data_IF_335244993493
#
_entry.id   IF_335244993493
#
_cell.length_a   1.000
_cell.length_b   1.000
_cell.length_c   1.000
_cell.angle_alpha   90.00
_cell.angle_beta   90.00
_cell.angle_gamma   90.00
#
_symmetry.space_group_name_H-M   'P 1'
#
loop_
_entity.id
_entity.type
_entity.pdbx_description
1 polymer ?
#
# COMPACT_ATOMS: atom_id res chain seq x y z
N UNK A 1 5.31 -4.98 14.45
CA UNK A 1 5.96 -4.35 13.66
C UNK A 1 5.87 -2.86 13.61
N UNK A 2 7.09 -2.08 13.76
CA UNK A 2 7.38 -0.79 13.15
C UNK A 2 7.18 -0.92 12.03
N UNK A 3 6.63 -0.19 11.24
CA UNK A 3 6.67 0.92 9.95
C UNK A 3 6.75 2.27 9.87
N UNK A 4 6.76 2.61 8.31
CA UNK A 4 7.31 4.11 8.10
C UNK A 4 6.09 3.86 7.10
N UNK A 5 5.32 4.85 6.99
CA UNK A 5 4.77 5.46 6.01
C UNK A 5 4.89 6.81 5.16
N UNK A 6 5.40 6.74 3.59
CA UNK A 6 6.51 7.69 3.21
C UNK A 6 8.05 7.78 4.13
N UNK A 7 8.41 7.57 2.86
CA UNK A 7 10.24 7.76 3.32
C UNK A 7 10.70 9.08 3.46
N UNK A 8 10.02 10.61 3.33
CA UNK A 8 10.39 11.52 2.99
C UNK A 8 11.62 11.95 4.11
N UNK A 9 10.69 11.90 5.38
CA UNK A 9 11.99 11.85 6.75
C UNK A 9 13.41 11.03 6.77
N UNK A 10 13.94 10.08 5.91
CA UNK A 10 14.75 8.73 5.67
C UNK A 10 16.39 10.08 5.08
N UNK A 11 16.73 11.01 5.72
CA UNK A 11 17.85 11.81 5.31
C UNK A 11 18.59 11.39 4.29
N UNK A 12 19.07 9.98 4.98
CA UNK A 12 20.31 9.25 4.11
C UNK A 12 20.38 7.73 4.64
N UNK A 13 21.20 7.15 3.83
CA UNK A 13 20.45 5.60 4.12
C UNK A 13 21.64 5.05 5.58
N UNK A 14 22.20 5.64 5.89
CA UNK A 14 22.99 5.68 7.04
C UNK A 14 21.83 6.01 8.26
N UNK A 15 21.02 7.14 8.20
CA UNK A 15 19.68 7.05 9.07
C UNK A 15 18.58 6.08 9.05
N UNK A 16 18.76 5.60 7.24
CA UNK A 16 18.09 4.04 7.87
C UNK A 16 18.57 3.34 8.45
N UNK A 17 19.54 2.98 8.56
CA UNK A 17 20.42 1.64 9.17
C UNK A 17 20.12 2.20 10.79
N UNK A 18 19.65 3.36 10.88
CA UNK A 18 19.68 4.12 12.36
C UNK A 18 18.39 3.54 13.34
N UNK A 19 17.43 3.73 12.04
CA UNK A 19 15.89 3.07 12.27
C UNK A 19 15.75 1.68 12.01
N UNK A 20 16.59 1.21 11.30
CA UNK A 20 16.25 -0.40 11.61
C UNK A 20 17.30 -0.73 12.86
N UNK A 21 18.28 -0.76 13.28
CA UNK A 21 18.68 -0.72 14.31
C UNK A 21 17.73 -0.49 15.36
N UNK A 22 16.81 0.45 15.44
CA UNK A 22 15.78 1.36 16.71
C UNK A 22 14.31 0.25 16.25
N UNK A 23 14.39 -0.68 15.50
CA UNK A 23 12.95 -1.82 15.73
C UNK A 23 12.18 -1.21 14.09
N UNK A 24 12.41 -0.70 13.10
CA UNK A 24 12.00 -0.35 12.02
C UNK A 24 11.93 -1.78 11.40
N UNK A 25 11.20 -1.87 10.91
CA UNK A 25 11.08 -3.32 9.73
C UNK A 25 10.40 -3.05 8.42
N UNK A 26 9.28 -2.14 8.28
CA UNK A 26 8.78 -1.94 7.07
C UNK A 26 8.62 -0.49 6.64
N UNK A 27 8.79 -0.04 5.24
CA UNK A 27 9.30 1.04 4.60
C UNK A 27 8.33 1.40 3.71
N UNK A 28 7.39 2.01 3.29
CA UNK A 28 6.59 2.57 1.89
C UNK A 28 7.61 3.95 1.77
N UNK A 29 8.04 3.68 0.38
CA UNK A 29 8.52 4.92 -0.15
C UNK A 29 8.00 6.29 -0.25
N UNK A 30 6.68 6.75 -0.51
CA UNK A 30 5.97 7.69 -0.90
C UNK A 30 4.73 7.55 0.09
N UNK A 31 3.98 8.33 -0.13
CA UNK A 31 2.27 9.08 0.71
C UNK A 31 1.80 9.53 -0.68
N UNK A 32 1.15 10.67 -0.51
CA UNK A 32 -0.11 10.83 -1.21
C UNK A 32 1.09 11.91 -2.88
N UNK A 33 1.59 12.87 -2.15
CA UNK A 33 2.49 13.20 -2.75
C UNK A 33 3.40 13.08 -3.80
N UNK A 34 4.35 13.75 -4.56
CA UNK A 34 5.62 13.62 -4.94
C UNK A 34 6.71 13.27 -3.93
N UNK A 35 7.58 12.24 -3.75
CA UNK A 35 8.49 12.60 -2.00
C UNK A 35 9.49 12.27 -2.84
N UNK A 36 10.37 12.40 -2.08
CA UNK A 36 11.94 12.35 -2.26
C UNK A 36 12.66 11.15 -3.21
N UNK A 37 11.31 9.90 -2.77
CA UNK A 37 12.26 8.99 -3.27
C UNK A 37 11.12 7.50 -4.33
N UNK A 38 9.98 8.07 -4.22
CA UNK A 38 9.19 7.64 -5.18
C UNK A 38 8.04 8.65 -5.62
N UNK A 39 7.03 8.52 -6.16
CA UNK A 39 5.91 8.95 -6.09
C UNK A 39 4.80 8.04 -5.85
N UNK A 40 3.85 8.89 -4.95
CA UNK A 40 2.56 8.27 -4.09
C UNK A 40 1.21 8.85 -4.85
N UNK A 41 0.24 8.40 -4.18
CA UNK A 41 -1.33 8.23 -4.96
C UNK A 41 -1.47 9.58 -5.93
N UNK A 42 -1.66 10.54 -5.60
CA UNK A 42 -1.92 11.97 -6.13
C UNK A 42 -1.19 12.32 -7.18
N UNK A 43 0.02 11.60 -7.38
CA UNK A 43 1.36 12.04 -8.39
C UNK A 43 1.66 10.72 -9.32
N UNK A 44 2.36 11.06 -10.54
CA UNK A 44 2.50 10.19 -11.26
C UNK A 44 4.50 10.24 -11.73
N UNK A 45 5.05 9.31 -11.42
CA UNK A 45 6.49 9.54 -11.90
C UNK A 45 7.39 8.16 -11.38
N UNK A 46 8.65 8.13 -11.93
CA UNK A 46 9.94 7.10 -11.59
C UNK A 46 10.49 7.36 -10.46
N UNK A 47 10.40 6.34 -10.20
CA UNK A 47 11.34 6.51 -8.77
C UNK A 47 12.73 7.26 -8.86
N UNK A 48 13.26 7.20 -9.46
CA UNK A 48 14.34 7.96 -10.19
C UNK A 48 16.12 7.47 -8.84
N UNK A 49 16.84 7.82 -9.29
CA UNK A 49 18.43 7.05 -8.63
C UNK A 49 18.20 6.97 -6.95
N UNK A 50 17.29 8.24 -6.25
CA UNK A 50 17.57 8.14 -5.22
C UNK A 50 16.26 7.03 -4.63
N UNK A 51 15.51 7.10 -5.41
CA UNK A 51 14.62 6.00 -5.25
C UNK A 51 14.86 4.58 -5.04
N UNK A 52 15.88 4.54 -6.21
CA UNK A 52 16.60 3.17 -6.33
C UNK A 52 17.69 3.22 -5.58
N UNK A 53 18.12 3.73 -4.97
CA UNK A 53 19.40 3.75 -3.88
C UNK A 53 18.40 3.51 -2.28
N UNK A 54 17.44 3.81 -2.22
CA UNK A 54 16.63 3.48 -0.77
C UNK A 54 15.83 1.63 -1.33
N UNK A 55 15.48 1.48 -2.17
CA UNK A 55 15.04 0.26 -2.43
C UNK A 55 16.05 -1.39 -2.26
N UNK A 56 17.43 -0.61 -2.85
CA UNK A 56 18.59 -1.71 -2.57
C UNK A 56 18.94 -1.72 -1.26
N UNK A 57 18.80 -0.67 -0.41
CA UNK A 57 19.07 -0.63 0.95
C UNK A 57 18.03 -1.08 2.11
N UNK A 58 16.44 -0.93 1.11
CA UNK A 58 15.50 -1.69 1.91
C UNK A 58 15.63 -3.36 2.15
N UNK A 59 16.49 -3.85 0.68
CA UNK A 59 16.80 -5.27 0.47
C UNK A 59 17.77 -6.02 1.41
N UNK A 60 18.86 -4.59 0.72
CA UNK A 60 20.04 -5.33 1.70
C UNK A 60 19.99 -5.10 3.60
N UNK A 61 18.67 -4.67 4.24
CA UNK A 61 18.76 -4.86 5.41
C UNK A 61 17.33 -5.46 5.85
N UNK A 62 16.92 -6.58 5.13
CA UNK A 62 15.94 -7.41 5.03
C UNK A 62 14.69 -6.48 5.88
N UNK A 63 14.08 -4.93 5.33
CA UNK A 63 13.16 -4.81 5.45
C UNK A 63 12.10 -5.21 4.49
N UNK A 64 10.71 -4.98 4.91
CA UNK A 64 9.77 -4.99 4.07
C UNK A 64 9.80 -3.78 3.12
N UNK A 65 9.44 -3.69 2.14
CA UNK A 65 8.48 -2.73 1.20
C UNK A 65 7.22 -2.82 1.17
N UNK A 66 6.86 -1.46 1.60
CA UNK A 66 5.26 -1.32 1.65
C UNK A 66 4.57 -0.50 0.28
N UNK A 67 4.15 -1.26 -0.58
CA UNK A 67 3.81 -0.43 -1.86
C UNK A 67 2.60 0.47 -1.70
N UNK A 68 1.99 -0.08 -0.76
CA UNK A 68 0.97 1.10 -0.19
C UNK A 68 1.19 2.61 -0.46
N UNK A 69 0.26 3.32 -1.25
CA UNK A 69 0.28 4.97 -1.71
C UNK A 69 1.39 4.87 -3.03
N UNK A 70 1.76 3.39 -3.06
CA UNK A 70 2.83 4.27 -4.85
C UNK A 70 1.99 4.66 -5.98
N UNK A 71 2.12 5.46 -6.90
CA UNK A 71 1.71 5.77 -7.85
C UNK A 71 1.90 4.13 -8.93
N UNK A 72 0.95 4.08 -9.76
CA UNK A 72 0.76 3.24 -10.65
C UNK A 72 2.92 3.06 -11.64
N UNK A 73 3.13 4.39 -11.66
CA UNK A 73 4.71 4.08 -12.78
C UNK A 73 5.68 3.82 -11.36
N UNK A 74 5.48 4.09 -10.08
CA UNK A 74 6.46 4.23 -8.84
C UNK A 74 6.71 2.22 -8.61
N UNK A 75 5.18 2.27 -8.32
CA UNK A 75 4.92 0.71 -8.10
C UNK A 75 5.63 -0.62 -8.85
N UNK A 76 5.19 0.22 -10.45
CA UNK A 76 5.98 -1.03 -11.34
C UNK A 76 7.50 -1.06 -11.58
N UNK A 77 8.25 -0.02 -11.62
CA UNK A 77 9.44 0.01 -11.32
C UNK A 77 10.00 -0.39 -9.69
N UNK A 78 9.42 -0.42 -8.98
CA UNK A 78 9.22 -0.72 -7.42
C UNK A 78 9.78 -2.65 -7.45
N UNK A 79 8.32 -2.60 -8.31
CA UNK A 79 8.14 -4.27 -8.41
C UNK A 79 9.19 -5.15 -9.28
N UNK A 80 9.94 -4.44 -10.10
CA UNK A 80 11.05 -4.73 -11.45
C UNK A 80 12.47 -4.48 -10.80
N UNK A 81 12.99 -3.58 -9.33
CA UNK A 81 14.08 -3.39 -9.23
C UNK A 81 14.29 -4.36 -7.36
N UNK A 82 12.80 -4.51 -7.05
CA UNK A 82 12.97 -4.89 -5.42
C UNK A 82 12.71 -6.78 -5.62
N UNK A 83 13.54 -7.37 -5.08
CA UNK A 83 13.33 -8.90 -4.78
C UNK A 83 13.00 -9.49 -3.36
N UNK A 84 13.51 -7.98 -2.28
CA UNK A 84 12.97 -8.52 -0.90
C UNK A 84 11.74 -8.75 -0.68
N UNK A 85 11.15 -8.97 0.70
CA UNK A 85 9.77 -8.88 1.30
C UNK A 85 8.84 -8.02 1.07
N UNK A 86 7.85 -8.48 0.54
CA UNK A 86 7.05 -7.23 -0.25
C UNK A 86 5.18 -7.45 1.02
N UNK A 87 4.75 -6.29 1.10
CA UNK A 87 3.31 -6.37 1.11
C UNK A 87 2.76 -4.36 0.89
N UNK A 88 1.37 -4.87 0.94
CA UNK A 88 0.40 -3.21 0.80
C UNK A 88 0.00 -3.88 1.95
N UNK A 89 0.56 -2.78 3.27
CA UNK A 89 0.23 -2.73 3.87
C UNK A 89 -1.78 -2.33 4.53
N UNK A 90 -2.22 -1.51 3.91
CA UNK A 90 -3.74 -1.14 3.79
C UNK A 90 -3.89 -1.09 2.07
N UNK A 91 -4.49 -1.35 1.57
CA UNK A 91 -5.24 -1.20 -0.02
C UNK A 91 -5.89 -2.08 -0.25
N UNK A 92 -7.08 -1.64 -1.18
CA UNK A 92 -8.28 -2.84 -1.47
C UNK A 92 -7.49 -2.74 -2.84
N UNK A 93 -9.00 -3.25 -3.64
CA UNK A 93 -9.16 -3.64 -5.11
C UNK A 93 -9.88 -2.36 -5.72
N UNK A 94 -9.15 -2.12 -7.17
CA UNK A 94 -9.81 -0.78 -8.37
C UNK A 94 -10.73 -1.58 -8.82
N UNK A 95 -10.63 -2.65 -9.38
CA UNK A 95 -12.04 -3.39 -9.99
C UNK A 95 -13.44 -2.88 -8.78
N UNK A 96 -13.48 -2.93 -7.47
CA UNK A 96 -14.51 -3.07 -6.82
C UNK A 96 -14.52 -1.39 -6.42
N UNK A 97 -13.98 -0.54 -6.07
CA UNK A 97 -14.02 0.51 -6.30
C UNK A 97 -12.65 1.71 -6.72
N UNK A 98 -12.91 2.25 -8.23
CA UNK A 98 -12.23 2.58 -9.06
C UNK A 98 -11.66 3.71 -8.75
N UNK A 99 -10.14 3.88 -7.97
CA UNK A 99 -9.64 4.75 -7.38
C UNK A 99 -8.15 4.70 -7.66
N UNK A 100 -6.98 5.21 -8.28
CA UNK A 100 -5.82 5.30 -7.92
C UNK A 100 -5.23 4.65 -7.08
N UNK A 101 -5.77 4.94 -6.04
CA UNK A 101 -5.26 4.72 -4.00
C UNK A 101 -5.56 3.38 -4.23
N UNK A 102 -6.22 2.15 -5.17
CA UNK A 102 -6.51 0.88 -5.08
C UNK A 102 -5.76 -0.10 -5.80
N UNK A 103 -5.24 -0.95 -5.65
CA UNK A 103 -4.32 -1.88 -6.61
C UNK A 103 -5.10 -2.35 -8.24
N UNK A 104 -4.72 -2.63 -8.66
CA UNK A 104 -5.71 -3.29 -9.94
C UNK A 104 -5.35 -4.63 -9.93
N UNK A 105 -6.18 -5.17 -10.59
CA UNK A 105 -5.96 -6.97 -11.01
C UNK A 105 -4.74 -7.43 -10.75
N UNK A 106 -3.68 -6.47 -11.99
CA UNK A 106 -2.10 -6.80 -12.24
C UNK A 106 -1.35 -6.65 -11.02
N UNK A 107 -1.56 -5.55 -10.76
CA UNK A 107 -0.57 -5.70 -9.44
C UNK A 107 -0.85 -6.17 -8.19
N UNK A 108 -2.26 -7.08 -8.22
CA UNK A 108 -2.39 -8.23 -7.02
C UNK A 108 -1.98 -9.00 -7.85
N UNK A 109 -2.00 -9.51 -8.79
CA UNK A 109 -1.42 -10.48 -9.49
C UNK A 109 0.28 -10.74 -9.47
N UNK A 110 0.65 -9.56 -9.27
CA UNK A 110 2.45 -9.88 -9.26
C UNK A 110 2.41 -9.85 -7.56
N UNK A 111 2.26 -9.40 -6.69
CA UNK A 111 1.88 -9.16 -5.43
C UNK A 111 1.61 -10.90 -5.14
N UNK A 112 0.68 -11.24 -5.42
CA UNK A 112 0.54 -12.56 -5.06
C UNK A 112 1.88 -13.71 -5.73
N UNK A 113 2.57 -13.43 -6.72
CA UNK A 113 3.50 -14.15 -7.60
C UNK A 113 4.80 -13.63 -6.84
N UNK A 114 5.05 -12.57 -6.00
CA UNK A 114 6.03 -12.44 -4.96
C UNK A 114 5.56 -13.04 -3.83
N UNK A 115 4.63 -13.77 -3.30
CA UNK A 115 4.30 -14.50 -1.58
C UNK A 115 3.94 -13.04 -1.13
N UNK A 116 3.51 -11.60 -1.45
CA UNK A 116 3.18 -10.86 -0.60
C UNK A 116 1.97 -10.81 0.17
N UNK A 117 1.47 -9.99 0.82
CA UNK A 117 0.09 -9.69 2.06
C UNK A 117 -0.21 -8.34 1.86
N UNK A 118 -1.60 -8.38 1.16
CA UNK A 118 -2.31 -7.23 1.49
C UNK A 118 -2.94 -7.15 1.94
N UNK A 119 -3.19 -5.45 3.01
CA UNK A 119 -3.99 -5.95 3.92
C UNK A 119 -5.18 -4.93 3.36
N UNK A 120 -6.25 -5.25 3.58
CA UNK A 120 -8.12 -4.81 3.69
C UNK A 120 -7.53 -3.23 4.36
N UNK A 121 -8.11 -2.08 3.89
CA UNK A 121 -8.21 -1.01 4.44
C UNK A 121 -9.60 -1.23 5.01
N UNK A 122 -10.29 -0.43 6.46
CA UNK A 122 -11.74 -0.17 6.22
C UNK A 122 -12.15 1.33 6.22
N UNK A 123 -11.57 2.20 5.48
CA UNK A 123 -11.91 3.40 5.05
C UNK A 123 -13.31 3.55 4.29
N UNK A 124 -14.26 3.80 4.19
CA UNK A 124 -15.73 3.80 3.49
C UNK A 124 -15.22 4.30 2.27
N UNK A 125 -14.44 4.87 1.64
CA UNK A 125 -14.31 5.55 -0.05
C UNK A 125 -13.90 4.54 -0.17
N UNK A 126 -12.96 3.60 0.16
CA UNK A 126 -12.19 2.54 -0.36
C UNK A 126 -13.07 0.82 -0.34
N UNK A 127 -13.97 1.34 0.53
CA UNK A 127 -14.52 -0.16 0.52
C UNK A 127 -15.82 0.01 -0.25
N UNK A 128 -16.37 1.04 -0.43
CA UNK A 128 -17.33 1.44 -1.73
C UNK A 128 -17.51 2.75 -2.89
N UNK A 129 -17.64 2.49 -4.11
CA UNK A 129 -17.38 3.52 -4.76
C UNK A 129 -18.43 4.71 -4.64
N UNK A 130 -18.14 5.96 -5.28
CA UNK A 130 -19.02 6.66 -5.02
C UNK A 130 -18.83 7.10 -4.03
N UNK A 131 -18.41 6.89 -2.64
CA UNK A 131 -18.84 7.77 -1.19
C UNK A 131 -18.08 8.91 -1.29
N UNK A 132 -18.39 9.92 -0.55
CA UNK A 132 -18.19 11.50 -0.78
C UNK A 132 -18.76 11.84 1.32
N UNK A 133 -16.83 11.41 1.73
CA UNK A 133 -16.91 12.23 3.07
C UNK A 133 -17.90 13.08 3.50
N UNK A 134 -18.41 12.91 4.73
CA UNK A 134 -19.43 13.80 5.91
C UNK A 134 -21.00 14.08 4.47
N UNK A 135 -21.03 13.16 3.45
CA UNK A 135 -22.17 13.44 2.37
C UNK A 135 -22.73 12.09 2.73
N UNK A 136 -22.21 10.92 2.35
CA UNK A 136 -22.81 9.76 1.98
C UNK A 136 -23.46 8.99 3.10
N UNK A 137 -24.69 8.75 3.17
CA UNK A 137 -25.30 7.91 4.55
C UNK A 137 -25.19 6.73 4.23
N UNK A 138 -24.30 6.14 4.97
CA UNK A 138 -23.68 4.55 5.30
C UNK A 138 -24.55 3.05 5.04
N UNK A 139 -25.87 4.01 5.90
CA UNK A 139 -26.98 2.62 5.69
C UNK A 139 -27.45 2.59 3.71
N UNK A 140 -27.59 3.86 3.52
CA UNK A 140 -28.42 3.68 2.24
C UNK A 140 -26.88 3.52 1.10
N UNK A 141 -26.21 3.70 1.58
CA UNK A 141 -24.81 3.18 0.49
C UNK A 141 -24.66 1.10 1.27
N UNK A 142 -25.03 0.76 2.13
CA UNK A 142 -25.21 -0.27 2.69
C UNK A 142 -23.83 -1.14 3.01
N UNK A 143 -23.04 0.17 3.01
CA UNK A 143 -21.17 -0.17 4.27
C UNK A 143 -21.59 -0.74 5.51
N UNK A 144 -21.49 -2.19 5.32
CA UNK A 144 -21.27 -2.90 6.54
C UNK A 144 -20.02 -3.84 6.33
N UNK A 145 -19.53 -4.38 6.85
CA UNK A 145 -18.43 -5.17 7.34
C UNK A 145 -18.56 -6.33 5.95
N UNK A 146 -19.25 -6.63 5.47
CA UNK A 146 -19.38 -7.50 4.22
C UNK A 146 -18.44 -6.69 3.19
N UNK A 147 -18.56 -5.44 3.08
CA UNK A 147 -18.24 -4.81 1.82
C UNK A 147 -16.55 -5.35 2.06
N UNK A 148 -15.88 -5.14 3.06
CA UNK A 148 -14.44 -5.98 2.94
C UNK A 148 -14.53 -7.41 2.62
N UNK A 149 -14.92 -8.10 3.14
CA UNK A 149 -15.29 -9.33 2.47
C UNK A 149 -15.48 -9.29 0.65
N UNK A 150 -15.92 -8.75 0.50
CA UNK A 150 -16.32 -8.65 -1.27
C UNK A 150 -14.82 -8.88 -1.77
N UNK A 151 -13.95 -7.60 -1.29
CA UNK A 151 -12.51 -7.18 -1.52
C UNK A 151 -11.79 -8.66 -1.30
N UNK A 152 -12.05 -8.98 -0.49
CA UNK A 152 -11.32 -10.82 0.45
C UNK A 152 -11.02 -11.49 -0.56
N UNK A 153 -12.62 -11.79 -1.13
CA UNK A 153 -12.87 -12.65 -1.95
C UNK A 153 -12.17 -12.65 -3.36
N UNK A 154 -12.17 -11.30 -3.65
CA UNK A 154 -11.72 -11.16 -5.00
C UNK A 154 -10.28 -11.18 -5.25
N UNK A 155 -9.45 -11.15 -3.61
CA UNK A 155 -8.14 -11.10 -3.77
C UNK A 155 -7.98 -12.97 -3.51
N UNK A 156 -8.93 -13.38 -3.29
CA UNK A 156 -9.06 -14.74 -3.21
C UNK A 156 -9.11 -15.90 -4.56
N UNK A 157 -10.32 -15.36 -5.01
CA UNK A 157 -10.43 -15.66 -6.54
C UNK A 157 -9.00 -15.68 -7.56
N UNK A 158 -8.45 -14.26 -7.47
CA UNK A 158 -7.32 -13.95 -7.72
C UNK A 158 -6.15 -15.12 -7.50
N UNK A 159 -5.87 -15.54 -6.58
CA UNK A 159 -4.83 -15.98 -5.90
C UNK A 159 -5.09 -17.89 -5.69
N UNK A 160 -6.64 -18.01 -6.00
CA UNK A 160 -6.74 -19.72 -5.62
C UNK A 160 -6.91 -19.77 -4.28
N UNK A 161 -6.52 -19.65 -3.32
CA UNK A 161 -6.45 -19.19 -1.91
C UNK A 161 -6.41 -18.36 -0.97
N UNK A 162 -6.32 -18.02 0.50
CA UNK A 162 -6.63 -17.24 1.49
C UNK A 162 -5.23 -16.37 1.92
N UNK A 163 -3.89 -17.18 1.51
CA UNK A 163 -3.07 -17.06 1.86
C UNK A 163 -2.43 -15.27 1.89
N UNK A 164 -2.78 -14.33 0.83
CA UNK A 164 -2.18 -13.06 0.60
C UNK A 164 -2.96 -12.34 1.04
N UNK A 165 -4.42 -12.20 1.76
CA UNK A 165 -5.13 -11.20 2.58
C UNK A 165 -4.75 -11.19 3.91
N UNK A 166 -5.02 -10.06 4.57
CA UNK A 166 -4.98 -9.71 5.79
C UNK A 166 -5.71 -8.24 6.01
N UNK A 167 -5.68 -7.52 7.72
CA UNK A 167 -6.47 -6.78 7.84
C UNK A 167 -5.19 -5.56 8.31
N UNK A 168 -5.44 -4.25 7.12
CA UNK A 168 -4.56 -3.36 7.32
C UNK A 168 -5.13 -2.32 8.30
N UNK A 169 -6.64 -2.45 8.61
CA UNK A 169 -7.24 -1.41 8.77
C UNK A 169 -7.33 -0.08 8.34
N UNK A 170 -6.41 0.47 8.61
CA UNK A 170 -5.94 2.24 8.53
C UNK A 170 -6.75 3.46 9.01
N UNK A 171 -7.35 2.25 10.50
CA UNK A 171 -8.36 3.20 11.41
C UNK A 171 -7.80 4.37 12.24
N UNK A 172 -6.15 4.49 12.32
CA UNK A 172 -5.74 5.39 12.59
C UNK A 172 -5.20 6.48 11.48
N UNK A 173 -5.28 6.37 10.54
CA UNK A 173 -5.01 7.08 9.28
C UNK A 173 -5.61 8.63 9.40
N UNK A 174 -6.68 9.26 10.42
CA UNK A 174 -6.91 10.80 10.44
C UNK A 174 -8.20 10.69 9.84
N UNK A 175 -8.62 9.28 9.26
CA UNK A 175 -10.02 9.78 8.35
C UNK A 175 -11.07 10.46 9.30
N UNK A 176 -11.64 10.46 10.61
CA UNK A 176 -12.34 10.93 11.30
C UNK A 176 -13.79 9.73 11.68
N UNK A 177 -15.09 10.16 11.80
CA UNK A 177 -15.98 9.25 12.50
C UNK A 177 -16.84 8.41 10.94
N UNK A 178 -16.13 8.05 10.27
CA UNK A 178 -16.71 7.91 9.02
C UNK A 178 -16.57 6.10 8.62
#
# INVERSE_FOLDING_TARGET
>A
ILSLEGADSILSMEHLEIMYKKGLRAIGPAHYGPGTYAFGTDSDGKIGEKGKRLLRKIEELNLILDVTHLSDISFWESIEIFNGPIWASHSNCRSLVPNKRQLSDDQIKVLISKGAIIGMALDAWMMVPNWKRGITDPIKKKLFFEKIIDHIDHICQLSGNSNHVGIGSDLDGGFGKE
#
